data_IF_213656826369
#
_entry.id   IF_213656826369
#
_cell.length_a   1.000
_cell.length_b   1.000
_cell.length_c   1.000
_cell.angle_alpha   90.00
_cell.angle_beta   90.00
_cell.angle_gamma   90.00
#
_symmetry.space_group_name_H-M   'P 1'
#
loop_
_entity.id
_entity.type
_entity.pdbx_description
1 polymer ?
#
# COMPACT_ATOMS: atom_id res chain seq x y z
N UNK A 1 6.38 3.41 14.30
CA UNK A 1 5.60 4.46 13.88
C UNK A 1 4.79 3.83 12.79
N UNK A 2 3.14 3.73 12.84
CA UNK A 2 2.43 3.53 12.28
C UNK A 2 2.21 3.52 11.17
N UNK A 3 3.01 2.55 9.86
CA UNK A 3 3.01 2.79 8.61
C UNK A 3 1.54 2.88 7.76
N UNK A 4 1.09 4.03 7.53
CA UNK A 4 -0.15 4.69 6.72
C UNK A 4 0.03 5.25 5.15
N UNK A 5 -0.45 5.18 4.92
CA UNK A 5 -0.58 5.41 3.55
C UNK A 5 -2.11 5.79 2.36
N UNK A 6 -1.78 7.00 2.20
CA UNK A 6 -3.25 7.96 1.65
C UNK A 6 -3.54 7.55 0.50
N UNK A 7 -4.28 6.70 -0.31
CA UNK A 7 -4.25 6.36 -1.69
C UNK A 7 -6.07 7.35 -2.24
N UNK A 8 -5.57 8.05 -3.08
CA UNK A 8 -7.18 8.13 -3.96
C UNK A 8 -7.32 7.40 -4.49
N UNK A 9 -9.12 7.38 -4.68
CA UNK A 9 -9.68 6.21 -5.79
C UNK A 9 -9.60 7.09 -7.16
N UNK A 10 -8.82 6.34 -8.17
CA UNK A 10 -8.23 7.60 -9.14
C UNK A 10 -9.99 7.60 -10.17
N UNK A 11 -11.23 6.89 -9.98
CA UNK A 11 -12.13 7.52 -10.70
C UNK A 11 -13.06 8.39 -9.83
N UNK A 12 -13.53 8.51 -8.64
CA UNK A 12 -14.61 8.98 -7.70
C UNK A 12 -13.54 9.93 -6.72
N UNK A 13 -12.52 10.03 -6.47
CA UNK A 13 -11.52 10.43 -5.80
C UNK A 13 -11.53 10.44 -4.62
N UNK A 14 -12.05 9.75 -3.67
CA UNK A 14 -12.55 9.15 -2.42
C UNK A 14 -11.08 8.36 -1.77
N UNK A 15 -10.82 8.89 -0.56
CA UNK A 15 -9.79 9.03 -0.32
C UNK A 15 -9.43 7.84 0.72
N UNK A 16 -8.22 6.62 1.22
CA UNK A 16 -8.20 5.27 1.72
C UNK A 16 -6.81 5.47 2.72
N UNK A 17 -7.27 5.48 3.50
CA UNK A 17 -5.48 5.48 4.81
C UNK A 17 -5.87 4.01 5.13
N UNK A 18 -4.68 2.88 4.40
CA UNK A 18 -4.06 2.24 4.70
C UNK A 18 -2.83 1.68 5.95
N UNK A 19 -3.70 1.25 6.84
CA UNK A 19 -2.62 1.26 7.61
C UNK A 19 -1.69 -0.63 7.01
N UNK A 20 -0.31 -0.29 7.27
CA UNK A 20 0.28 -1.25 6.85
C UNK A 20 1.59 -1.88 7.97
N UNK A 21 1.28 -3.39 8.78
CA UNK A 21 1.60 -3.36 10.15
C UNK A 21 3.00 -4.33 9.19
N UNK A 22 3.79 -4.06 10.28
CA UNK A 22 5.65 -4.40 9.84
C UNK A 22 5.45 -5.98 9.55
N UNK A 23 4.83 -6.71 10.55
CA UNK A 23 4.56 -8.22 9.92
C UNK A 23 4.54 -8.78 8.56
N UNK A 24 3.53 -7.64 8.03
CA UNK A 24 2.67 -7.62 6.64
C UNK A 24 3.85 -7.19 6.06
N UNK A 25 4.65 -6.39 5.88
CA UNK A 25 5.47 -5.73 4.97
C UNK A 25 6.61 -6.50 5.28
N UNK A 26 7.37 -6.96 6.53
CA UNK A 26 8.44 -7.79 6.27
C UNK A 26 8.19 -9.06 5.41
N UNK A 27 6.75 -9.88 5.79
CA UNK A 27 6.60 -10.98 4.78
C UNK A 27 6.47 -10.74 3.18
N UNK A 28 5.54 -9.65 3.02
CA UNK A 28 6.26 -8.66 1.50
C UNK A 28 7.41 -8.87 0.35
N UNK A 29 7.88 -8.04 1.67
CA UNK A 29 9.21 -7.68 1.23
C UNK A 29 10.62 -8.63 1.37
N UNK A 30 9.99 -9.45 2.06
CA UNK A 30 11.47 -10.19 2.37
C UNK A 30 12.64 -9.73 3.23
N UNK A 31 12.37 -8.37 3.84
CA UNK A 31 13.58 -7.91 4.38
C UNK A 31 13.82 -8.34 5.82
N UNK A 32 13.12 -8.97 7.00
CA UNK A 32 12.76 -9.19 7.97
C UNK A 32 11.78 -10.40 8.17
N UNK A 33 12.28 -10.91 9.53
CA UNK A 33 11.05 -12.30 9.87
C UNK A 33 9.89 -11.74 9.96
N UNK A 34 8.56 -12.26 9.67
CA UNK A 34 7.17 -12.12 10.57
C UNK A 34 6.89 -11.74 11.81
N UNK A 35 7.78 -12.76 12.40
CA UNK A 35 7.59 -12.66 13.79
C UNK A 35 8.17 -11.67 14.65
N UNK A 36 9.21 -10.79 14.12
CA UNK A 36 10.06 -9.54 14.42
C UNK A 36 8.92 -8.36 14.04
N UNK A 37 8.34 -8.28 12.95
CA UNK A 37 6.96 -7.24 12.83
C UNK A 37 6.39 -7.52 13.69
N UNK A 38 5.69 -8.93 14.36
CA UNK A 38 4.48 -8.95 15.25
C UNK A 38 5.08 -8.20 16.45
N UNK A 39 5.87 -8.55 17.18
CA UNK A 39 6.58 -7.71 18.23
C UNK A 39 6.40 -6.17 18.04
N UNK A 40 7.00 -5.41 16.59
CA UNK A 40 7.01 -4.42 16.82
C UNK A 40 5.39 -3.39 16.62
N UNK A 41 4.84 -4.91 15.92
CA UNK A 41 3.22 -4.28 15.76
C UNK A 41 2.26 -4.19 17.34
N UNK A 42 2.79 -5.04 17.78
CA UNK A 42 2.22 -5.04 19.73
C UNK A 42 2.80 -3.77 20.26
N UNK A 43 4.23 -3.03 20.32
CA UNK A 43 4.25 -2.40 21.02
C UNK A 43 3.62 -0.81 20.12
N UNK A 44 3.94 -1.25 19.04
CA UNK A 44 2.82 -0.01 18.23
C UNK A 44 1.61 0.34 18.78
N UNK A 45 1.03 -0.93 18.67
CA UNK A 45 -0.83 -0.78 19.47
C UNK A 45 -1.09 -0.43 20.85
N UNK A 46 -0.24 -0.99 21.51
CA UNK A 46 0.18 -0.52 23.00
C UNK A 46 0.14 0.84 23.39
N UNK A 47 1.16 1.23 22.76
CA UNK A 47 1.39 2.72 22.48
C UNK A 47 0.24 3.76 22.15
N UNK A 48 -0.41 2.95 21.39
CA UNK A 48 -1.97 4.05 20.93
C UNK A 48 -1.84 5.16 19.55
N UNK A 49 -0.45 4.43 19.17
CA UNK A 49 -0.05 4.96 17.77
C UNK A 49 -1.22 4.75 16.44
N UNK A 50 -1.55 3.59 16.20
CA UNK A 50 -2.22 2.80 15.49
C UNK A 50 -3.80 3.59 15.82
N UNK A 51 -4.65 3.73 17.15
CA UNK A 51 -5.99 4.10 17.12
C UNK A 51 -5.70 5.79 16.67
N UNK A 52 -4.62 6.50 17.31
CA UNK A 52 -4.30 7.61 17.02
C UNK A 52 -4.60 8.30 15.42
N UNK A 53 -3.93 7.79 15.01
CA UNK A 53 -3.76 7.35 13.68
C UNK A 53 -5.06 7.51 12.57
N UNK A 54 -5.40 6.16 13.54
CA UNK A 54 -6.78 5.59 12.95
C UNK A 54 -7.84 7.13 12.92
N UNK A 55 -7.92 7.55 14.06
CA UNK A 55 -8.85 8.56 14.42
C UNK A 55 -8.52 9.75 13.44
N UNK A 56 -7.17 10.27 13.29
CA UNK A 56 -6.64 11.50 12.66
C UNK A 56 -7.02 11.21 10.93
N UNK A 57 -7.00 9.85 10.50
CA UNK A 57 -7.42 9.40 9.30
C UNK A 57 -8.93 9.96 8.82
N UNK A 58 -9.88 9.17 9.90
CA UNK A 58 -11.09 9.36 10.16
C UNK A 58 -11.67 10.48 10.07
N UNK A 59 -11.22 11.65 10.74
CA UNK A 59 -11.75 13.06 11.29
C UNK A 59 -11.46 13.52 9.82
N UNK A 60 -10.05 13.42 8.86
CA UNK A 60 -9.43 14.04 7.93
C UNK A 60 -10.88 13.42 6.90
N UNK A 61 -11.83 12.42 7.14
CA UNK A 61 -12.41 12.09 6.09
C UNK A 61 -12.57 11.02 5.24
N UNK A 62 -11.31 10.43 5.75
CA UNK A 62 -10.39 9.13 4.95
C UNK A 62 -11.37 7.84 5.45
N UNK A 63 -11.08 6.89 4.58
CA UNK A 63 -11.53 5.86 4.71
C UNK A 63 -10.25 4.78 5.50
N UNK A 64 -10.51 4.35 6.32
CA UNK A 64 -9.20 3.89 7.35
C UNK A 64 -9.69 1.93 6.69
N UNK A 65 -8.22 1.64 6.61
CA UNK A 65 -8.00 0.27 6.15
C UNK A 65 -6.85 -0.64 6.73
N UNK A 66 -7.31 -1.89 6.98
CA UNK A 66 -5.91 -2.66 7.62
C UNK A 66 -5.52 -3.59 7.04
N UNK A 67 -4.59 -3.44 6.39
CA UNK A 67 -3.88 -4.07 5.13
C UNK A 67 -3.25 -5.77 5.83
N UNK A 68 -3.61 -5.55 7.06
CA UNK A 68 -3.31 -7.50 7.43
C UNK A 68 -4.68 -8.53 7.19
N UNK A 69 -5.77 -7.37 7.05
CA UNK A 69 -7.29 -7.90 6.95
C UNK A 69 -7.43 -7.90 5.64
N UNK A 70 -7.72 -6.72 4.67
CA UNK A 70 -7.91 -6.69 3.63
C UNK A 70 -6.48 -5.89 2.91
N UNK A 71 -6.05 -6.72 1.70
CA UNK A 71 -4.87 -6.04 0.56
C UNK A 71 -5.89 -5.86 -0.53
N UNK A 72 -7.22 -6.17 -0.86
CA UNK A 72 -8.43 -5.77 -1.69
C UNK A 72 -9.40 -5.23 -1.11
N UNK A 73 -10.10 -4.05 -1.71
CA UNK A 73 -11.71 -3.21 -1.54
C UNK A 73 -12.07 -3.39 -3.04
N UNK A 74 -13.44 -3.36 -2.86
CA UNK A 74 -14.29 -2.51 -4.03
C UNK A 74 -14.66 -1.24 -3.43
N UNK A 75 -14.54 -0.17 -4.40
CA UNK A 75 -14.92 1.67 -3.88
C UNK A 75 -16.40 1.30 -4.07
N UNK A 76 -16.80 2.23 -3.37
CA UNK A 76 -18.39 2.55 -4.11
C UNK A 76 -18.48 3.07 -5.33
N UNK A 77 -17.55 3.55 -6.01
CA UNK A 77 -17.83 3.81 -7.43
C UNK A 77 -17.70 2.54 -8.50
N UNK A 78 -17.78 1.33 -8.12
CA UNK A 78 -17.46 -0.31 -8.59
C UNK A 78 -15.78 -0.80 -8.46
N UNK A 79 -15.18 0.58 -8.84
CA UNK A 79 -13.56 0.02 -8.84
C UNK A 79 -12.79 -0.40 -7.88
N UNK A 80 -11.91 -1.80 -8.19
CA UNK A 80 -11.44 -2.53 -7.37
C UNK A 80 -10.46 -1.41 -7.01
N UNK A 81 -9.89 -1.69 -5.63
CA UNK A 81 -8.86 -1.05 -5.16
C UNK A 81 -7.67 -2.26 -4.54
N UNK A 82 -6.75 -2.62 -5.52
CA UNK A 82 -5.53 -3.17 -4.28
C UNK A 82 -4.80 -2.42 -4.00
N UNK A 83 -4.66 -2.68 -2.69
CA UNK A 83 -3.64 -1.73 -1.47
C UNK A 83 -2.50 -2.92 -1.11
N UNK A 84 -1.90 -3.88 -1.70
CA UNK A 84 -1.05 -4.48 -1.97
C UNK A 84 0.29 -3.69 -2.35
N UNK A 85 1.27 -3.39 -1.11
CA UNK A 85 2.23 -2.24 -1.35
C UNK A 85 3.05 -2.65 -2.53
N UNK A 86 2.89 -4.16 -2.54
CA UNK A 86 4.46 -4.39 -3.67
C UNK A 86 3.79 -4.59 -4.99
N UNK A 87 2.29 -4.02 -5.40
CA UNK A 87 1.89 -4.34 -6.64
C UNK A 87 2.24 -2.65 -7.14
N UNK A 88 2.20 -1.71 -6.28
CA UNK A 88 2.00 -0.27 -6.47
C UNK A 88 3.45 0.09 -7.13
N UNK A 89 3.17 1.03 -8.18
CA UNK A 89 4.12 1.34 -9.14
C UNK A 89 5.16 2.27 -8.87
N UNK A 90 4.96 2.76 -7.53
CA UNK A 90 6.38 3.32 -6.86
C UNK A 90 7.25 2.54 -5.72
N UNK A 91 7.03 1.82 -5.87
CA UNK A 91 7.66 0.52 -4.85
C UNK A 91 8.44 0.13 -5.33
N UNK A 92 9.64 0.30 -5.44
CA UNK A 92 11.07 -0.33 -6.22
C UNK A 92 10.83 -1.69 -5.66
N UNK A 93 10.50 -2.09 -7.08
CA UNK A 93 10.40 -3.97 -7.16
C UNK A 93 12.03 -4.26 -7.15
N UNK A 94 12.14 -4.77 -6.34
CA UNK A 94 13.71 -6.25 -6.55
C UNK A 94 13.76 -6.53 -7.60
N UNK A 95 14.58 -6.48 -8.96
CA UNK A 95 14.63 -6.77 -9.92
C UNK A 95 13.80 -7.98 -10.30
N UNK A 96 13.83 -9.30 -9.51
CA UNK A 96 13.54 -10.47 -9.76
C UNK A 96 12.08 -10.49 -10.02
N UNK A 97 11.02 -9.48 -9.31
CA UNK A 97 10.06 -9.38 -9.48
C UNK A 97 9.31 -8.61 -11.12
N UNK A 98 10.07 -7.82 -11.51
CA UNK A 98 9.77 -6.54 -12.53
C UNK A 98 9.54 -7.37 -13.91
N UNK A 99 9.82 -8.82 -14.16
CA UNK A 99 10.00 -9.36 -15.39
C UNK A 99 8.67 -10.17 -15.32
N UNK A 100 8.07 -9.90 -14.54
CA UNK A 100 6.54 -10.95 -14.48
C UNK A 100 5.47 -10.11 -14.53
N UNK A 101 5.33 -8.69 -14.64
CA UNK A 101 3.96 -7.87 -14.95
C UNK A 101 4.23 -6.64 -15.95
N UNK A 102 4.82 -7.01 -17.37
CA UNK A 102 4.35 -6.75 -18.48
C UNK A 102 3.01 -6.96 -19.16
N UNK A 103 2.19 -6.76 -18.48
CA UNK A 103 0.31 -7.18 -19.15
C UNK A 103 -0.16 -5.13 -18.96
N UNK A 104 -0.17 -4.41 -20.62
CA UNK A 104 -0.86 -3.20 -20.57
C UNK A 104 0.20 -1.68 -20.48
N UNK A 105 0.80 -1.74 -20.93
CA UNK A 105 1.39 -0.81 -21.96
C UNK A 105 0.70 1.21 -21.76
N UNK A 106 1.65 1.53 -21.20
CA UNK A 106 1.55 3.05 -22.46
C UNK A 106 3.32 3.32 -22.65
N UNK A 107 3.28 2.85 -24.42
CA UNK A 107 4.45 3.06 -24.77
C UNK A 107 5.04 4.53 -24.37
N UNK A 108 6.04 5.16 -24.46
CA UNK A 108 6.31 6.59 -24.39
C UNK A 108 6.86 6.50 -25.88
N UNK A 109 6.77 7.24 -26.46
CA UNK A 109 7.51 7.43 -27.71
C UNK A 109 8.39 7.65 -28.19
N UNK A 110 9.23 6.82 -28.46
CA UNK A 110 10.82 6.69 -28.77
C UNK A 110 11.19 7.87 -29.72
N UNK A 111 11.84 8.94 -29.68
CA UNK A 111 12.23 9.96 -29.97
C UNK A 111 13.15 9.35 -31.21
N UNK A 112 12.44 9.38 -32.20
CA UNK A 112 13.79 8.87 -33.89
C UNK A 112 15.61 9.21 -33.53
N UNK A 113 15.91 8.31 -33.91
CA UNK A 113 17.63 8.37 -33.73
C UNK A 113 17.75 8.97 -35.04
N UNK A 114 18.69 10.25 -35.40
CA UNK A 114 19.17 10.63 -36.55
C UNK A 114 20.43 9.79 -36.72
N UNK A 115 20.52 9.53 -38.00
CA UNK A 115 21.93 9.16 -38.64
C UNK A 115 22.68 10.13 -38.67
#
# INVERSE_FOLDING_TARGET
MALVFTFPCGSCGRRYSVYYPKAVLYELSGSAPREMGLTEDEEERRSGAVEATRTSAEAAGNIWVDASTELERGCVCGKRLDFNLMHHPRVPQSKAIAAKRQTGLIAFPTAPKKE
#
